data_IF_546035251959
#
_entry.id   IF_546035251959
#
_cell.length_a   1.000
_cell.length_b   1.000
_cell.length_c   1.000
_cell.angle_alpha   90.00
_cell.angle_beta   90.00
_cell.angle_gamma   90.00
#
_symmetry.space_group_name_H-M   'P 1'
#
loop_
_entity.id
_entity.type
_entity.pdbx_description
1 polymer ?
#
# COMPACT_ATOMS: atom_id res chain seq x y z
N UNK A 1 -26.37 12.34 2.42
CA UNK A 1 -24.72 12.01 2.22
C UNK A 1 -23.94 13.01 3.15
N UNK A 2 -23.31 11.84 4.15
CA UNK A 2 -22.39 13.10 5.69
C UNK A 2 -21.11 13.55 4.87
N UNK A 3 -21.19 14.27 5.16
CA UNK A 3 -19.61 15.38 4.86
C UNK A 3 -18.40 15.09 6.14
N UNK A 4 -17.64 13.85 5.47
CA UNK A 4 -16.87 13.57 6.11
C UNK A 4 -15.11 13.95 5.96
N UNK A 5 -14.84 14.93 7.13
CA UNK A 5 -13.38 15.37 6.50
C UNK A 5 -12.47 14.36 7.32
N UNK A 6 -11.52 13.70 6.62
CA UNK A 6 -10.48 13.01 6.45
C UNK A 6 -9.21 13.90 7.13
N UNK A 7 -8.67 13.99 8.83
CA UNK A 7 -7.10 14.36 9.24
C UNK A 7 -6.59 13.24 9.72
N UNK A 8 -5.59 13.86 8.80
CA UNK A 8 -4.22 12.57 9.13
C UNK A 8 -3.71 13.40 10.57
N UNK A 9 -3.33 11.95 11.34
CA UNK A 9 -2.77 12.30 12.85
C UNK A 9 -1.09 11.65 12.99
N UNK A 10 -0.96 11.67 13.98
CA UNK A 10 0.01 10.98 14.55
C UNK A 10 1.51 11.07 13.75
N UNK A 11 1.79 12.16 12.60
CA UNK A 11 2.87 12.80 12.96
C UNK A 11 3.90 13.06 13.71
N UNK A 12 3.85 13.02 15.32
CA UNK A 12 4.89 13.00 16.08
C UNK A 12 5.95 12.40 16.23
N UNK A 13 5.97 11.15 15.67
CA UNK A 13 6.76 10.62 15.37
C UNK A 13 7.83 10.87 14.10
N UNK A 14 7.64 11.71 13.51
CA UNK A 14 8.03 12.43 12.24
C UNK A 14 9.25 13.44 12.95
N UNK A 15 9.99 12.70 13.62
CA UNK A 15 11.27 13.90 14.46
C UNK A 15 12.30 13.51 13.58
N UNK A 16 13.13 15.11 13.59
CA UNK A 16 14.51 14.92 13.03
C UNK A 16 15.23 13.46 12.95
N UNK A 17 16.23 13.37 11.87
CA UNK A 17 17.34 12.43 11.06
C UNK A 17 18.03 11.89 12.77
N UNK A 18 18.12 11.98 13.79
CA UNK A 18 19.10 11.68 14.64
C UNK A 18 18.41 11.03 15.93
N UNK A 19 17.34 10.82 16.42
CA UNK A 19 16.97 10.02 17.56
C UNK A 19 16.14 8.78 17.14
N UNK A 20 16.39 7.64 16.65
CA UNK A 20 15.69 6.26 16.25
C UNK A 20 15.56 5.71 17.82
N UNK A 21 14.01 5.96 18.60
CA UNK A 21 13.61 4.91 19.42
C UNK A 21 13.19 3.83 18.73
N UNK A 22 13.68 2.87 19.05
CA UNK A 22 12.92 1.69 18.84
C UNK A 22 12.03 1.23 18.97
N UNK A 23 10.78 1.85 18.54
CA UNK A 23 9.64 1.07 18.62
C UNK A 23 9.37 -0.36 18.27
N UNK A 24 8.49 -1.26 18.94
CA UNK A 24 8.04 -2.36 18.52
C UNK A 24 7.92 -2.48 16.96
N UNK A 25 8.12 -2.95 15.61
CA UNK A 25 7.85 -2.51 14.86
C UNK A 25 6.53 -3.66 14.54
N UNK A 26 6.36 -4.53 15.17
CA UNK A 26 5.85 -5.30 15.31
C UNK A 26 4.09 -5.26 14.65
N UNK A 27 3.54 -5.21 12.91
CA UNK A 27 2.62 -4.66 12.89
C UNK A 27 2.70 -3.65 11.69
N UNK A 28 3.68 -2.64 12.02
CA UNK A 28 4.13 -1.69 10.84
C UNK A 28 4.06 -1.94 9.78
N UNK A 29 5.25 -2.91 9.63
CA UNK A 29 5.94 -3.19 8.26
C UNK A 29 5.49 -3.13 6.84
N UNK A 30 3.97 -3.26 7.12
CA UNK A 30 2.86 -3.12 5.76
C UNK A 30 2.74 -2.55 5.44
N UNK A 31 2.73 -0.59 6.00
CA UNK A 31 2.90 0.42 5.33
C UNK A 31 4.47 0.65 4.76
N UNK A 32 5.68 0.54 5.54
CA UNK A 32 6.82 0.73 5.63
C UNK A 32 7.43 0.56 4.14
N UNK A 33 8.20 2.01 4.24
CA UNK A 33 8.91 1.45 2.33
C UNK A 33 9.98 0.46 2.77
N UNK A 34 10.86 -0.02 1.42
CA UNK A 34 12.11 -0.61 1.37
C UNK A 34 13.78 -0.39 2.30
N UNK A 35 13.40 1.05 2.17
CA UNK A 35 14.51 1.94 2.48
C UNK A 35 14.43 2.34 4.16
N UNK A 36 13.23 2.35 4.52
CA UNK A 36 12.97 2.89 5.81
C UNK A 36 13.05 1.76 6.39
N UNK A 37 12.47 0.46 5.84
CA UNK A 37 12.62 -1.31 6.42
C UNK A 37 14.43 -1.21 6.52
N UNK A 38 15.78 -1.19 5.25
CA UNK A 38 16.42 -1.40 5.52
C UNK A 38 17.33 -0.87 6.71
N UNK A 39 17.18 0.98 6.83
CA UNK A 39 18.34 1.64 6.66
C UNK A 39 18.05 2.70 7.68
N UNK A 40 16.39 2.82 7.93
CA UNK A 40 15.24 3.81 8.53
C UNK A 40 15.50 5.27 8.24
N UNK A 41 15.61 5.13 6.82
CA UNK A 41 15.88 6.23 5.43
C UNK A 41 14.37 6.79 5.50
N UNK A 42 14.04 7.62 6.31
CA UNK A 42 12.92 8.33 6.00
C UNK A 42 13.08 9.63 4.70
N UNK A 43 11.76 9.77 3.37
CA UNK A 43 11.67 10.52 3.00
C UNK A 43 10.52 11.12 2.44
N UNK A 44 10.15 12.03 2.02
CA UNK A 44 8.84 12.79 0.81
C UNK A 44 8.75 11.00 0.17
N UNK A 45 9.28 10.01 -0.21
CA UNK A 45 9.28 9.13 -1.01
C UNK A 45 9.03 8.02 -0.07
N UNK A 46 8.88 8.11 1.10
CA UNK A 46 8.80 6.56 1.87
C UNK A 46 7.32 7.11 2.37
N UNK A 47 6.68 8.00 2.55
CA UNK A 47 4.79 8.59 2.79
C UNK A 47 4.41 8.20 1.61
N UNK A 48 5.01 8.60 0.44
CA UNK A 48 4.41 8.44 -0.88
C UNK A 48 4.13 6.52 -0.90
N UNK A 49 5.22 5.50 -0.60
CA UNK A 49 4.67 4.37 -0.19
C UNK A 49 3.65 3.54 0.51
N UNK A 50 3.39 4.50 1.84
CA UNK A 50 2.76 4.20 3.01
C UNK A 50 1.41 4.48 2.33
N UNK A 51 1.45 5.45 1.30
CA UNK A 51 0.04 6.26 0.56
C UNK A 51 -0.23 5.28 -0.28
N UNK A 52 0.69 4.45 -1.32
CA UNK A 52 0.15 3.47 -2.09
C UNK A 52 -0.27 2.12 -1.28
N UNK A 53 0.10 2.31 -0.34
CA UNK A 53 -0.47 0.74 0.61
C UNK A 53 -2.21 1.39 1.09
N UNK A 54 -1.73 2.50 1.48
CA UNK A 54 -3.33 3.22 2.09
C UNK A 54 -4.26 3.27 0.63
N UNK A 55 -3.72 3.30 -0.71
CA UNK A 55 -4.79 3.71 -1.60
C UNK A 55 -5.05 2.53 -2.10
N UNK A 56 -4.29 0.98 -1.42
CA UNK A 56 -4.76 -0.26 -1.56
C UNK A 56 -6.16 -0.49 -0.56
N UNK A 57 -5.60 -0.23 0.51
CA UNK A 57 -6.66 -0.59 1.53
C UNK A 57 -7.98 -0.08 1.11
N UNK A 58 -8.33 1.25 0.47
CA UNK A 58 -9.63 1.68 0.53
C UNK A 58 -10.39 1.37 -0.71
N UNK A 59 -9.62 1.12 -1.88
CA UNK A 59 -9.95 -0.08 -2.93
C UNK A 59 -10.65 -0.89 -2.89
N UNK A 60 -9.84 -1.96 -1.62
CA UNK A 60 -9.89 -3.31 -1.46
C UNK A 60 -10.97 -3.78 -0.44
N UNK A 61 -10.60 -2.91 0.15
CA UNK A 61 -11.06 -3.01 1.68
C UNK A 61 -10.22 -3.84 2.68
N UNK A 62 -9.31 -4.60 2.21
CA UNK A 62 -8.48 -5.58 3.07
C UNK A 62 -7.50 -5.10 3.86
N UNK A 63 -7.11 -6.04 4.45
CA UNK A 63 -5.73 -6.02 5.50
C UNK A 63 -4.38 -6.32 4.82
N UNK A 64 -3.71 -5.35 4.93
CA UNK A 64 -2.57 -5.43 3.98
C UNK A 64 -1.61 -6.77 4.65
N UNK A 65 -1.20 -7.69 3.83
CA UNK A 65 -0.81 -8.78 4.08
C UNK A 65 -1.29 -10.06 5.26
N UNK A 66 -2.60 -9.54 5.32
CA UNK A 66 -3.28 -10.47 6.23
C UNK A 66 -3.05 -11.61 7.03
N UNK A 67 -2.43 -11.95 7.87
CA UNK A 67 -2.06 -12.93 8.38
C UNK A 67 -0.59 -13.92 7.99
N UNK A 68 -0.19 -12.97 7.39
CA UNK A 68 1.18 -13.09 6.97
C UNK A 68 2.48 -12.34 8.19
N UNK A 69 3.81 -13.45 8.56
CA UNK A 69 4.40 -12.59 10.27
C UNK A 69 5.09 -11.54 9.40
N UNK A 70 5.08 -10.53 10.31
CA UNK A 70 5.60 -9.35 10.35
C UNK A 70 7.24 -9.48 9.65
N UNK A 71 7.97 -9.92 10.06
CA UNK A 71 9.32 -10.56 9.61
C UNK A 71 9.36 -10.84 8.27
N UNK A 72 8.69 -11.90 7.88
CA UNK A 72 8.52 -12.22 6.50
C UNK A 72 7.93 -11.09 5.94
N UNK A 73 7.09 -10.68 5.83
CA UNK A 73 6.76 -8.96 5.83
C UNK A 73 7.90 -8.50 5.34
N UNK A 74 8.66 -7.85 6.42
CA UNK A 74 9.78 -6.96 6.21
C UNK A 74 10.79 -7.39 5.23
N UNK A 75 11.06 -8.68 5.66
CA UNK A 75 12.18 -9.31 4.74
C UNK A 75 11.50 -9.08 2.88
N UNK A 76 10.62 -9.42 3.21
CA UNK A 76 10.16 -9.89 1.60
C UNK A 76 9.66 -8.28 1.03
N UNK A 77 9.32 -7.32 1.58
CA UNK A 77 9.70 -5.94 1.33
C UNK A 77 10.83 -5.29 1.09
N UNK A 78 11.58 -5.65 1.51
CA UNK A 78 13.21 -5.30 1.61
C UNK A 78 14.23 -5.55 0.99
N UNK A 79 13.74 -7.15 0.45
CA UNK A 79 15.08 -8.14 0.13
C UNK A 79 14.11 -8.74 -1.32
N UNK A 80 13.76 -9.31 -1.50
CA UNK A 80 12.54 -9.67 -2.13
C UNK A 80 11.59 -8.77 -3.63
N UNK A 81 11.82 -7.32 -2.88
CA UNK A 81 10.92 -6.39 -4.00
C UNK A 81 9.17 -6.70 -3.46
N UNK A 82 8.60 -7.68 -2.67
CA UNK A 82 7.61 -7.95 -2.46
C UNK A 82 6.75 -6.69 -2.25
N UNK A 83 5.53 -6.59 -3.43
CA UNK A 83 4.60 -5.35 -2.91
C UNK A 83 2.99 -5.64 -2.91
N UNK A 84 1.95 -5.42 -2.13
CA UNK A 84 0.52 -5.59 -2.49
C UNK A 84 0.20 -6.44 -3.54
N UNK A 85 -0.90 -7.02 -3.89
CA UNK A 85 -1.10 -7.57 -5.15
C UNK A 85 -2.31 -6.72 -5.27
N UNK A 86 -2.17 -6.70 -6.71
CA UNK A 86 -3.09 -5.40 -7.38
C UNK A 86 -4.14 -6.42 -8.14
N UNK A 87 -5.42 -6.45 -7.95
CA UNK A 87 -6.39 -6.98 -8.41
C UNK A 87 -6.51 -7.43 -9.68
N UNK A 88 -6.63 -8.23 -10.57
CA UNK A 88 -6.40 -8.56 -12.17
C UNK A 88 -7.46 -7.37 -12.98
N UNK A 89 -8.67 -7.26 -11.77
CA UNK A 89 -9.82 -6.42 -12.71
C UNK A 89 -9.46 -4.94 -12.50
N UNK A 90 -9.19 -4.73 -10.98
CA UNK A 90 -8.43 -3.61 -10.74
C UNK A 90 -8.52 -2.68 -11.76
N UNK A 91 -8.99 -1.15 -12.02
CA UNK A 91 -9.39 -0.10 -13.16
C UNK A 91 -7.72 0.24 -13.17
N UNK A 92 -7.09 0.39 -14.63
CA UNK A 92 -5.66 0.91 -14.94
C UNK A 92 -5.34 1.91 -14.56
N UNK A 93 -6.06 2.88 -14.13
CA UNK A 93 -5.46 3.94 -13.45
C UNK A 93 -4.82 3.99 -12.05
N UNK A 94 -6.20 3.58 -11.44
CA UNK A 94 -5.45 3.02 -9.85
C UNK A 94 -4.13 1.68 -9.67
N UNK A 95 -4.44 1.05 -10.85
CA UNK A 95 -3.07 -0.13 -10.63
C UNK A 95 -2.29 1.04 -11.28
N UNK A 96 -2.09 1.70 -11.87
CA UNK A 96 -0.71 2.11 -12.39
C UNK A 96 -0.07 2.83 -11.38
N UNK A 97 -0.87 4.40 -10.62
CA UNK A 97 -0.68 4.82 -9.34
C UNK A 97 -0.12 3.75 -8.56
N UNK A 98 -0.31 3.31 -8.07
CA UNK A 98 0.16 2.29 -6.63
C UNK A 98 1.53 1.66 -7.26
N UNK A 99 1.46 1.08 -8.60
CA UNK A 99 2.86 0.37 -9.01
C UNK A 99 3.89 1.31 -9.34
N UNK A 100 3.61 3.08 -9.38
CA UNK A 100 4.20 3.93 -9.37
C UNK A 100 4.63 4.63 -7.72
N UNK A 101 4.22 4.18 -7.21
CA UNK A 101 4.14 4.31 -5.49
C UNK A 101 5.26 3.58 -4.66
N UNK A 102 4.85 2.50 -5.40
CA UNK A 102 5.74 0.98 -4.44
C UNK A 102 6.84 1.30 -5.76
N UNK A 103 7.63 1.77 -6.51
CA UNK A 103 8.97 2.01 -7.00
C UNK A 103 9.62 1.66 -6.07
N UNK A 104 10.66 0.97 -6.45
CA UNK A 104 12.25 0.77 -5.06
C UNK A 104 12.71 1.70 -4.88
N UNK A 105 13.09 2.80 -6.30
CA UNK A 105 14.02 4.02 -6.07
C UNK A 105 12.66 5.14 -5.53
N UNK A 106 13.11 5.77 -4.61
CA UNK A 106 12.36 6.09 -3.93
C UNK A 106 12.09 7.90 -4.29
N UNK A 107 13.53 8.26 -5.36
CA UNK A 107 13.39 9.32 -6.43
C UNK A 107 12.65 9.05 -7.32
N UNK A 108 12.15 8.16 -7.51
CA UNK A 108 10.72 8.03 -9.06
C UNK A 108 9.91 7.83 -8.40
N UNK A 109 9.83 7.96 -7.46
CA UNK A 109 7.96 7.94 -6.84
C UNK A 109 7.20 8.93 -7.28
N UNK A 110 6.04 9.07 -7.73
CA UNK A 110 5.39 10.28 -8.06
C UNK A 110 5.44 11.48 -7.01
N UNK A 111 5.38 12.91 -6.74
CA UNK A 111 5.20 13.99 -5.46
C UNK A 111 3.95 13.76 -5.24
N UNK A 112 3.14 14.06 -3.96
CA UNK A 112 1.83 14.33 -3.77
C UNK A 112 1.03 15.50 -4.94
N UNK A 113 1.47 15.98 -5.14
CA UNK A 113 0.91 16.57 -6.21
C UNK A 113 0.44 16.20 -7.60
N UNK A 114 1.56 15.22 -8.01
CA UNK A 114 1.14 14.22 -9.31
C UNK A 114 0.05 13.61 -8.80
N UNK A 115 -0.21 12.77 -7.72
CA UNK A 115 -0.35 12.02 -7.63
C UNK A 115 -2.20 12.61 -7.47
N UNK A 116 -2.58 13.98 -6.88
CA UNK A 116 -3.85 14.80 -6.56
C UNK A 116 -3.78 15.02 -8.25
N UNK A 117 -3.11 15.32 -9.01
CA UNK A 117 -3.69 15.43 -10.35
C UNK A 117 -4.45 13.75 -11.51
N UNK A 118 -3.47 13.32 -11.17
CA UNK A 118 -3.86 11.95 -10.92
C UNK A 118 -4.87 11.49 -10.93
N UNK A 119 -5.31 11.41 -9.49
CA UNK A 119 -6.70 11.20 -8.73
C UNK A 119 -7.87 12.21 -9.58
N UNK A 120 -7.83 13.15 -9.85
CA UNK A 120 -8.64 14.26 -10.23
C UNK A 120 -8.81 14.39 -11.56
N UNK A 121 -7.96 13.69 -12.42
CA UNK A 121 -8.31 13.05 -14.00
C UNK A 121 -8.84 11.29 -13.84
N UNK A 122 -8.68 10.85 -12.59
CA UNK A 122 -9.44 9.59 -12.43
C UNK A 122 -10.91 9.47 -11.73
N UNK A 123 -11.11 10.86 -10.81
CA UNK A 123 -12.58 10.83 -10.61
C UNK A 123 -13.69 11.58 -11.59
N UNK A 124 -13.05 12.76 -13.05
CA UNK A 124 -13.39 13.06 -13.82
C UNK A 124 -13.89 12.20 -14.91
N UNK A 125 -13.60 10.72 -14.97
CA UNK A 125 -13.14 9.47 -15.94
C UNK A 125 -14.37 8.57 -15.06
N UNK A 126 -14.63 8.31 -13.98
CA UNK A 126 -15.66 7.39 -13.17
C UNK A 126 -16.49 8.16 -13.02
N UNK A 127 -16.78 9.24 -12.76
CA UNK A 127 -18.27 10.19 -12.53
C UNK A 127 -19.06 10.07 -13.68
N UNK A 128 -18.75 10.00 -14.62
CA UNK A 128 -19.67 9.56 -15.98
C UNK A 128 -20.19 8.10 -16.42
N UNK A 129 -19.21 6.88 -15.90
CA UNK A 129 -19.68 5.80 -15.96
C UNK A 129 -20.01 4.46 -15.30
N UNK A 130 -19.83 4.58 -13.90
CA UNK A 130 -19.75 3.27 -12.97
C UNK A 130 -20.76 3.79 -12.38
N UNK A 131 -22.26 2.42 -12.55
CA UNK A 131 -23.31 2.22 -11.17
C UNK A 131 -22.46 1.80 -10.07
N UNK A 132 -22.66 2.38 -9.11
CA UNK A 132 -22.12 1.63 -7.92
C UNK A 132 -22.62 -0.08 -6.89
N UNK A 133 -23.44 -0.41 -7.68
CA UNK A 133 -23.25 -1.97 -7.39
C UNK A 133 -22.63 -2.76 -8.07
N UNK A 134 -21.89 -1.91 -9.08
CA UNK A 134 -20.63 -2.79 -10.21
C UNK A 134 -19.45 -2.85 -8.61
N UNK A 135 -19.19 -1.73 -8.60
CA UNK A 135 -17.98 -1.72 -7.82
C UNK A 135 -17.98 -2.70 -6.44
N UNK A 136 -19.17 -2.65 -5.41
CA UNK A 136 -19.14 -4.04 -4.72
C UNK A 136 -19.16 -5.25 -5.34
N UNK A 137 -19.42 -5.73 -6.10
CA UNK A 137 -19.35 -6.72 -7.20
C UNK A 137 -17.76 -6.88 -7.48
N UNK A 138 -17.09 -6.03 -8.58
CA UNK A 138 -15.77 -6.18 -8.37
C UNK A 138 -14.60 -6.37 -7.27
N UNK A 139 -15.21 -5.39 -5.87
CA UNK A 139 -14.22 -5.83 -4.86
C UNK A 139 -14.23 -7.08 -4.04
N UNK A 140 -15.37 -7.61 -4.01
CA UNK A 140 -15.91 -9.17 -3.38
C UNK A 140 -14.93 -10.22 -4.38
N UNK A 141 -14.97 -9.83 -5.58
CA UNK A 141 -13.70 -10.65 -6.52
C UNK A 141 -12.39 -10.69 -6.09
N UNK A 142 -11.99 -8.92 -5.53
CA UNK A 142 -10.66 -8.61 -5.48
C UNK A 142 -10.61 -9.20 -4.34
N UNK A 143 -11.54 -9.21 -3.43
CA UNK A 143 -10.66 -10.16 -1.63
C UNK A 143 -10.67 -11.62 -2.29
N UNK A 144 -11.08 -12.21 -2.98
CA UNK A 144 -11.05 -13.69 -3.03
C UNK A 144 -9.95 -13.57 -3.72
N UNK A 145 -9.39 -12.84 -4.75
CA UNK A 145 -8.53 -12.96 -5.77
C UNK A 145 -6.87 -12.73 -4.55
N UNK A 146 -7.14 -11.84 -3.51
CA UNK A 146 -5.94 -11.11 -2.59
C UNK A 146 -6.12 -12.40 -1.43
N UNK A 147 -6.71 -12.94 -1.38
CA UNK A 147 -6.67 -13.99 0.14
C UNK A 147 -6.26 -15.33 -0.47
N UNK A 148 -6.45 -15.41 -1.61
CA UNK A 148 -5.79 -16.64 -2.66
C UNK A 148 -3.94 -16.14 -2.50
N UNK A 149 -3.43 -15.36 -3.14
CA UNK A 149 -2.44 -14.76 -3.01
C UNK A 149 -1.32 -14.96 -2.07
N UNK A 150 -2.35 -14.13 -0.82
CA UNK A 150 -1.56 -14.49 0.47
C UNK A 150 -1.33 -15.86 1.15
N UNK A 151 -2.29 -16.50 1.04
CA UNK A 151 -1.98 -18.09 1.19
C UNK A 151 -1.10 -18.58 0.69
N UNK A 152 -0.63 -18.55 -1.13
CA UNK A 152 0.09 -18.65 -1.48
C UNK A 152 1.42 -18.11 -1.06
N UNK A 153 1.54 -16.76 -0.76
CA UNK A 153 3.07 -16.29 0.15
C UNK A 153 2.74 -16.97 1.48
N UNK A 154 1.88 -17.00 2.36
CA UNK A 154 1.96 -18.27 3.31
C UNK A 154 3.02 -19.21 3.16
N UNK A 155 2.15 -20.24 2.00
CA UNK A 155 2.71 -21.59 1.96
C UNK A 155 4.12 -21.13 1.55
N UNK A 156 4.75 -20.43 0.60
CA UNK A 156 5.91 -20.21 0.45
C UNK A 156 6.52 -20.16 1.83
N UNK A 157 6.55 -18.90 2.40
CA UNK A 157 7.29 -19.02 3.66
C UNK A 157 7.52 -20.09 4.47
N UNK A 158 6.27 -21.26 4.68
CA UNK A 158 6.68 -22.62 5.61
C UNK A 158 7.55 -23.47 4.73
N UNK A 159 7.55 -23.28 3.71
CA UNK A 159 8.66 -24.15 2.54
C UNK A 159 10.25 -23.55 2.55
N UNK A 160 9.91 -22.16 2.76
CA UNK A 160 11.20 -21.85 2.59
C UNK A 160 12.02 -22.24 4.15
N UNK A 161 11.44 -22.17 5.43
CA UNK A 161 12.11 -21.83 6.58
C UNK A 161 11.97 -23.67 7.08
N UNK A 162 12.22 -24.50 6.24
CA UNK A 162 12.84 -25.86 6.33
C UNK A 162 14.14 -26.21 5.67
#
# INVERSE_FOLDING_TARGET
MCNKTLKITDFGLAREWHRTTRMSAAGTYAWMAPEVIKSSVFSKGSDIWSYGVLLWELLTGEVPYRGIDGLAVAYGVAVNKLTLPVPSTCPEPFAKLMKECWQQDPHIRPSFALILEQLTAIERAVMTEMPQESFHSMQDDWKLEIQQMFDELRTKEKVSNI
#
